data_IF_411406036270
#
_entry.id   IF_411406036270
#
_cell.length_a   1.000
_cell.length_b   1.000
_cell.length_c   1.000
_cell.angle_alpha   90.00
_cell.angle_beta   90.00
_cell.angle_gamma   90.00
#
_symmetry.space_group_name_H-M   'P 1'
#
loop_
_entity.id
_entity.type
_entity.pdbx_description
1 polymer ?
#
# COMPACT_ATOMS: atom_id res chain seq x y z
N UNK A 1 -44.77 13.07 -53.14
CA UNK A 1 -43.03 13.15 -52.53
C UNK A 1 -42.52 12.66 -53.60
N UNK A 2 -41.42 13.37 -54.21
CA UNK A 2 -40.46 13.15 -55.26
C UNK A 2 -39.29 12.20 -55.01
N UNK A 3 -38.84 11.08 -55.87
CA UNK A 3 -38.01 10.48 -55.74
C UNK A 3 -36.46 11.14 -55.28
N UNK A 4 -36.55 12.07 -55.79
CA UNK A 4 -35.20 12.73 -55.37
C UNK A 4 -35.04 13.38 -54.61
N UNK A 5 -36.46 13.77 -53.23
CA UNK A 5 -36.05 14.13 -52.17
C UNK A 5 -36.01 12.84 -51.06
N UNK A 6 -36.06 11.93 -51.64
CA UNK A 6 -35.82 10.72 -50.44
C UNK A 6 -34.35 10.37 -50.34
N UNK A 7 -33.44 10.62 -51.92
CA UNK A 7 -32.05 10.34 -52.16
C UNK A 7 -31.44 11.31 -51.05
N UNK A 8 -31.68 12.34 -51.09
CA UNK A 8 -31.16 13.97 -50.34
C UNK A 8 -31.18 13.68 -49.33
N UNK A 9 -32.37 13.11 -48.74
CA UNK A 9 -32.20 12.60 -47.24
C UNK A 9 -31.15 11.41 -46.65
N UNK A 10 -31.54 10.60 -47.53
CA UNK A 10 -30.54 9.29 -47.51
C UNK A 10 -29.33 9.51 -47.44
N UNK A 11 -28.69 10.43 -48.40
CA UNK A 11 -27.14 11.32 -48.59
C UNK A 11 -26.90 11.70 -46.91
N UNK A 12 -27.92 12.27 -47.00
CA UNK A 12 -27.32 13.17 -45.85
C UNK A 12 -27.11 12.66 -44.21
N UNK A 13 -27.97 11.29 -43.78
CA UNK A 13 -27.67 10.40 -43.09
C UNK A 13 -26.29 9.68 -42.57
N UNK A 14 -25.82 9.49 -43.99
CA UNK A 14 -24.49 8.91 -44.31
C UNK A 14 -23.35 9.88 -43.98
N UNK A 15 -23.20 11.14 -43.81
CA UNK A 15 -22.75 12.35 -43.04
C UNK A 15 -21.86 12.46 -41.80
N UNK A 16 -22.91 11.68 -40.54
CA UNK A 16 -22.78 11.55 -38.84
C UNK A 16 -21.60 11.09 -39.11
N UNK A 17 -20.62 12.17 -38.78
CA UNK A 17 -19.13 11.26 -38.09
C UNK A 17 -19.49 10.15 -37.15
N UNK A 18 -19.59 9.15 -37.27
CA UNK A 18 -19.04 8.24 -36.19
C UNK A 18 -18.03 8.89 -35.02
N UNK A 19 -18.90 9.08 -34.04
CA UNK A 19 -18.46 9.68 -32.91
C UNK A 19 -17.23 8.60 -32.26
N UNK A 20 -16.35 8.25 -33.15
CA UNK A 20 -15.33 7.17 -32.99
C UNK A 20 -14.87 8.05 -31.21
N UNK A 21 -15.12 7.31 -30.43
CA UNK A 21 -15.22 7.01 -28.29
C UNK A 21 -14.11 7.20 -28.57
N UNK A 22 -13.01 8.52 -28.56
CA UNK A 22 -11.89 8.36 -28.57
C UNK A 22 -11.79 8.06 -26.66
N UNK A 23 -11.43 6.78 -26.53
CA UNK A 23 -10.98 6.27 -25.64
C UNK A 23 -9.94 7.90 -25.13
N UNK A 24 -9.99 8.25 -24.06
CA UNK A 24 -8.91 9.42 -23.87
C UNK A 24 -7.86 8.43 -22.48
N UNK A 25 -7.37 7.84 -23.46
CA UNK A 25 -5.46 6.85 -22.96
C UNK A 25 -5.41 8.23 -22.07
N UNK A 26 -6.26 8.08 -20.86
CA UNK A 26 -5.96 8.88 -19.49
C UNK A 26 -4.23 8.75 -19.40
N UNK A 27 -3.10 9.35 -20.00
CA UNK A 27 -1.42 9.30 -18.89
C UNK A 27 -2.54 9.13 -17.00
N UNK A 28 -1.47 7.82 -16.49
CA UNK A 28 -2.04 8.00 -15.78
C UNK A 28 -1.49 9.11 -14.64
N UNK A 29 -2.32 9.69 -14.21
CA UNK A 29 -2.60 10.83 -13.54
C UNK A 29 -1.19 9.97 -12.01
N UNK A 30 -1.13 10.65 -11.69
CA UNK A 30 0.14 10.61 -10.09
C UNK A 30 -0.56 10.82 -9.55
N UNK A 31 -1.55 10.18 -8.88
CA UNK A 31 -2.58 10.62 -8.09
C UNK A 31 -1.45 10.95 -6.36
N UNK A 32 -0.80 10.35 -6.32
CA UNK A 32 0.00 10.94 -5.41
C UNK A 32 0.43 11.87 -5.05
N UNK A 33 0.46 12.80 -5.79
CA UNK A 33 1.09 14.21 -5.34
C UNK A 33 -0.41 15.22 -5.60
N UNK A 34 -1.21 14.76 -5.31
CA UNK A 34 -2.66 15.52 -5.03
C UNK A 34 -3.08 15.38 -3.84
N UNK A 35 -3.04 13.69 -3.55
CA UNK A 35 -3.52 13.15 -1.97
C UNK A 35 -2.14 12.96 -1.29
N UNK A 36 -2.78 13.51 0.12
CA UNK A 36 -1.82 13.75 1.53
C UNK A 36 -2.43 13.22 2.09
N UNK A 37 -1.87 12.47 2.74
CA UNK A 37 -2.12 11.50 4.26
C UNK A 37 -1.36 11.62 5.56
N UNK A 38 -1.36 12.69 6.44
CA UNK A 38 -0.39 12.88 7.89
C UNK A 38 -0.57 11.43 8.67
N UNK A 39 0.21 11.58 9.94
CA UNK A 39 -0.07 10.83 10.55
C UNK A 39 -1.32 10.80 11.78
N UNK A 40 -1.58 12.04 11.77
CA UNK A 40 -2.37 12.76 12.79
C UNK A 40 -3.58 12.57 12.18
N UNK A 41 -3.99 12.87 10.82
CA UNK A 41 -4.95 12.54 10.05
C UNK A 41 -5.29 11.00 10.35
N UNK A 42 -4.69 10.24 9.82
CA UNK A 42 -4.50 8.53 9.65
C UNK A 42 -4.98 7.94 11.32
N UNK A 43 -4.35 9.27 11.96
CA UNK A 43 -4.86 8.81 13.72
C UNK A 43 -6.39 9.20 13.49
N UNK A 44 -6.61 10.56 13.60
CA UNK A 44 -8.29 10.79 13.65
C UNK A 44 -9.23 9.73 12.46
N UNK A 45 -9.00 9.76 11.51
CA UNK A 45 -9.66 8.75 10.47
C UNK A 45 -9.75 7.32 11.46
N UNK A 46 -8.91 6.71 12.04
CA UNK A 46 -8.71 5.39 12.41
C UNK A 46 -9.11 5.12 14.06
N UNK A 47 -9.46 6.44 14.74
CA UNK A 47 -9.52 6.26 15.83
C UNK A 47 -10.95 5.44 16.47
N UNK A 48 -11.97 5.62 15.57
CA UNK A 48 -13.35 5.44 15.67
C UNK A 48 -13.10 3.76 15.84
N UNK A 49 -12.88 3.10 14.73
CA UNK A 49 -12.70 2.20 14.32
C UNK A 49 -11.35 1.05 15.42
N UNK A 50 -10.25 1.01 15.58
CA UNK A 50 -9.45 1.22 16.04
C UNK A 50 -8.96 1.56 17.28
N UNK A 51 -9.30 0.99 19.02
CA UNK A 51 -9.04 1.52 20.13
C UNK A 51 -7.42 1.54 20.38
N UNK A 52 -7.02 2.59 21.26
CA UNK A 52 -5.57 2.79 21.38
C UNK A 52 -4.46 2.80 20.19
N UNK A 53 -5.18 3.65 19.05
CA UNK A 53 -4.45 3.70 17.90
C UNK A 53 -2.69 4.54 18.05
N UNK A 54 -1.61 4.21 17.82
CA UNK A 54 -0.75 4.86 17.65
C UNK A 54 0.01 4.74 16.14
N UNK A 55 -0.50 6.06 15.53
CA UNK A 55 0.60 6.13 14.06
C UNK A 55 2.03 6.17 14.28
N UNK A 56 2.79 5.09 13.63
CA UNK A 56 3.98 4.95 13.33
C UNK A 56 4.34 5.68 12.31
N UNK A 57 4.31 5.13 11.05
CA UNK A 57 4.34 5.83 9.75
C UNK A 57 2.67 5.14 8.62
N UNK A 58 3.17 6.67 7.39
CA UNK A 58 1.62 6.90 6.28
C UNK A 58 3.10 7.00 5.34
N UNK A 59 3.13 5.89 4.45
CA UNK A 59 3.79 5.77 2.70
C UNK A 59 2.48 5.85 2.23
N UNK A 60 2.60 5.83 1.04
CA UNK A 60 2.49 5.42 -0.75
C UNK A 60 2.12 3.44 -0.35
N UNK A 61 1.62 2.87 -0.35
CA UNK A 61 1.33 1.99 -0.68
C UNK A 61 2.12 1.64 -2.75
N UNK A 62 2.64 0.05 -2.75
CA UNK A 62 2.94 0.10 -3.94
C UNK A 62 1.79 -0.33 -4.74
N UNK A 63 0.74 -0.44 -4.35
CA UNK A 63 -0.68 -0.47 -5.18
C UNK A 63 -1.14 0.82 -5.25
N UNK A 64 -1.72 1.32 -6.67
CA UNK A 64 -1.86 2.92 -6.60
C UNK A 64 -2.89 3.17 -5.73
N UNK A 65 -3.42 4.24 -5.60
CA UNK A 65 -4.40 4.71 -4.51
C UNK A 65 -4.54 4.30 -2.90
N UNK A 66 -3.86 3.83 -2.45
CA UNK A 66 -3.49 3.42 -1.06
C UNK A 66 -2.32 4.06 -0.44
N UNK A 67 -2.72 3.90 0.54
CA UNK A 67 -1.85 4.60 1.72
C UNK A 67 -1.94 3.35 2.46
N UNK A 68 -0.09 3.11 2.63
CA UNK A 68 0.01 1.68 3.84
C UNK A 68 0.37 2.59 4.94
N UNK A 69 -0.16 2.09 6.05
CA UNK A 69 -0.18 2.81 7.52
C UNK A 69 -0.04 1.64 8.70
N UNK A 70 1.32 1.78 9.22
CA UNK A 70 2.29 0.96 10.03
C UNK A 70 1.35 1.58 11.79
N UNK A 71 1.20 1.03 12.29
CA UNK A 71 0.53 1.31 13.49
C UNK A 71 0.76 0.45 14.65
N UNK A 72 0.29 1.14 15.54
CA UNK A 72 0.04 0.14 16.74
C UNK A 72 -0.76 0.22 17.38
N UNK A 73 -1.61 -0.69 17.89
CA UNK A 73 -2.82 -0.72 18.83
C UNK A 73 -2.44 -2.08 19.84
N UNK A 74 -2.66 -1.06 21.23
CA UNK A 74 -2.06 -2.24 22.80
C UNK A 74 -0.42 -2.12 22.58
N UNK A 75 -0.06 -3.71 22.48
CA UNK A 75 1.24 -3.92 21.95
C UNK A 75 1.14 -4.66 21.00
N UNK A 76 0.06 -4.63 20.19
CA UNK A 76 0.45 -5.03 18.44
C UNK A 76 0.66 -4.03 17.55
N UNK A 77 1.62 -4.62 16.64
CA UNK A 77 1.99 -3.75 15.60
C UNK A 77 1.16 -4.25 14.54
N UNK A 78 0.45 -3.72 13.45
CA UNK A 78 -0.02 -3.93 11.98
C UNK A 78 0.14 -3.05 11.01
N UNK A 79 -0.47 -3.58 9.96
CA UNK A 79 0.03 -2.87 8.36
C UNK A 79 -1.50 -3.06 8.14
N UNK A 80 -1.56 -1.08 7.79
CA UNK A 80 -3.08 -1.33 7.22
C UNK A 80 -2.78 -0.97 6.11
N UNK A 81 -3.74 -0.66 5.12
CA UNK A 81 -4.36 0.61 3.76
C UNK A 81 -5.10 1.49 3.92
N UNK A 82 -5.17 2.02 3.48
CA UNK A 82 -6.28 3.38 3.64
C UNK A 82 -6.70 3.66 2.25
N UNK A 83 -7.87 4.32 1.41
CA UNK A 83 -7.84 4.65 0.25
C UNK A 83 -7.60 6.09 0.43
N UNK A 84 -7.30 6.74 -1.03
CA UNK A 84 -7.11 8.13 -1.31
C UNK A 84 -8.02 8.62 -0.96
N UNK A 85 -9.41 8.41 -1.22
CA UNK A 85 -10.75 8.89 -0.63
C UNK A 85 -10.29 9.34 0.78
N UNK A 86 -10.06 8.19 1.83
CA UNK A 86 -9.90 8.39 3.32
C UNK A 86 -11.43 7.86 3.77
N UNK A 87 -12.12 7.00 2.75
CA UNK A 87 -13.16 6.30 3.23
C UNK A 87 -13.00 4.90 3.56
N UNK A 88 -12.45 4.14 3.02
CA UNK A 88 -12.34 2.85 3.42
C UNK A 88 -10.84 2.45 4.07
N UNK A 89 -10.61 1.70 4.74
CA UNK A 89 -9.20 0.99 5.01
C UNK A 89 -9.88 -0.24 5.47
N UNK A 90 -8.57 -1.28 4.99
CA UNK A 90 -8.49 -2.66 5.18
C UNK A 90 -7.74 -3.22 5.81
N UNK A 91 -7.47 -4.60 6.46
CA UNK A 91 -6.57 -4.96 7.06
C UNK A 91 -6.65 -6.70 6.08
N UNK A 92 -5.04 -6.91 5.50
CA UNK A 92 -4.95 -7.74 4.71
C UNK A 92 -3.75 -7.95 4.25
N UNK A 93 -3.53 -9.01 3.04
CA UNK A 93 -2.06 -9.04 2.17
C UNK A 93 -2.45 -8.48 1.31
N UNK A 94 -1.19 -7.60 0.60
CA UNK A 94 -0.89 -7.47 -0.80
C UNK A 94 -0.09 -8.36 -1.14
N UNK A 95 -0.53 -9.07 -2.26
CA UNK A 95 0.65 -10.27 -3.05
C UNK A 95 0.40 -9.80 -4.58
N UNK A 96 1.90 -9.61 -4.72
CA UNK A 96 2.51 -9.40 -6.11
C UNK A 96 1.75 -10.49 -6.69
N UNK A 97 0.98 -10.30 -7.57
CA UNK A 97 0.76 -11.63 -8.90
C UNK A 97 1.75 -12.24 -9.60
N UNK A 98 2.52 -11.37 -10.18
CA UNK A 98 3.65 -11.31 -11.03
C UNK A 98 4.72 -12.30 -10.35
N UNK A 99 5.36 -11.58 -8.86
CA UNK A 99 6.24 -12.26 -8.14
C UNK A 99 5.78 -13.02 -7.35
N UNK A 100 4.50 -13.14 -7.02
CA UNK A 100 4.05 -14.21 -6.18
C UNK A 100 4.72 -13.98 -4.59
N UNK A 101 4.72 -12.79 -4.40
CA UNK A 101 5.56 -12.58 -3.36
C UNK A 101 4.52 -11.29 -2.22
N UNK A 102 3.93 -12.24 -0.80
CA UNK A 102 3.39 -11.49 0.01
C UNK A 102 4.27 -9.88 0.38
N UNK A 103 3.79 -8.66 -0.49
CA UNK A 103 4.38 -7.10 -0.09
C UNK A 103 4.02 -6.92 1.69
N UNK A 104 2.78 -7.14 1.93
CA UNK A 104 2.59 -6.71 3.27
C UNK A 104 3.62 -7.55 3.95
N UNK A 105 3.78 -8.60 4.06
CA UNK A 105 4.32 -9.29 4.92
C UNK A 105 6.08 -8.86 5.08
N UNK A 106 6.87 -8.87 3.83
CA UNK A 106 7.77 -8.30 3.55
C UNK A 106 8.34 -6.99 4.26
N UNK A 107 6.94 -6.26 4.02
CA UNK A 107 7.33 -5.15 4.64
C UNK A 107 6.98 -4.78 6.02
N UNK A 108 6.07 -5.55 6.53
CA UNK A 108 5.91 -5.74 8.08
C UNK A 108 7.99 -5.91 8.86
N UNK A 109 8.12 -7.26 7.98
CA UNK A 109 9.87 -7.58 8.23
C UNK A 109 10.32 -6.28 8.76
N UNK A 110 10.56 -5.98 7.68
CA UNK A 110 11.46 -4.99 6.78
C UNK A 110 11.08 -3.79 8.52
N UNK A 111 10.02 -3.26 8.82
CA UNK A 111 9.31 -2.45 9.85
C UNK A 111 9.79 -3.13 11.11
N UNK A 112 9.75 -4.15 11.14
CA UNK A 112 10.01 -4.60 12.54
C UNK A 112 11.68 -5.22 12.50
N UNK A 113 12.35 -5.29 11.22
CA UNK A 113 13.78 -5.31 11.55
C UNK A 113 14.81 -5.21 12.94
N UNK A 114 15.22 -5.80 13.53
CA UNK A 114 15.98 -5.39 14.95
C UNK A 114 17.42 -5.05 14.39
N UNK A 115 17.67 -4.01 14.67
CA UNK A 115 19.08 -3.74 14.50
C UNK A 115 19.88 -4.76 15.37
N UNK A 116 20.69 -5.46 15.29
CA UNK A 116 21.40 -6.72 15.98
C UNK A 116 22.58 -5.41 16.78
N UNK A 117 23.08 -4.55 16.15
CA UNK A 117 23.98 -3.73 16.94
C UNK A 117 23.68 -3.32 18.37
N UNK A 118 22.12 -3.39 18.79
CA UNK A 118 22.15 -2.84 19.71
C UNK A 118 21.50 -4.20 20.87
N UNK A 119 21.59 -5.02 20.42
CA UNK A 119 21.81 -6.26 21.67
C UNK A 119 22.22 -6.12 22.67
N UNK A 120 22.24 -5.89 23.79
CA UNK A 120 23.37 -6.17 25.10
C UNK A 120 24.17 -7.44 25.21
N UNK A 121 25.16 -7.70 23.92
CA UNK A 121 26.15 -8.78 24.73
C UNK A 121 27.10 -9.05 25.72
N UNK A 122 27.40 -7.89 26.46
CA UNK A 122 28.35 -7.89 27.53
C UNK A 122 28.58 -9.11 28.40
N UNK A 123 27.33 -9.42 28.90
CA UNK A 123 27.06 -10.91 29.66
C UNK A 123 26.33 -11.93 29.00
N UNK A 124 26.80 -12.34 27.73
CA UNK A 124 25.97 -13.41 27.42
C UNK A 124 27.38 -14.48 27.44
N UNK A 125 26.75 -15.74 26.83
CA UNK A 125 27.70 -16.76 27.66
C UNK A 125 28.05 -16.86 26.23
N UNK A 126 29.55 -16.88 25.68
CA UNK A 126 29.67 -17.43 24.09
C UNK A 126 30.52 -18.36 24.21
N UNK A 127 30.02 -19.37 23.29
CA UNK A 127 30.37 -20.67 22.63
C UNK A 127 31.20 -20.34 21.47
N UNK A 128 32.42 -21.03 21.32
CA UNK A 128 33.05 -20.69 20.19
C UNK A 128 34.30 -19.79 19.49
N UNK A 129 34.80 -19.24 18.45
CA UNK A 129 35.58 -18.27 18.72
C UNK A 129 34.88 -16.86 18.58
N UNK A 130 35.04 -16.19 19.40
CA UNK A 130 34.66 -15.03 19.34
C UNK A 130 34.69 -14.03 18.23
N UNK A 131 35.40 -14.42 17.82
CA UNK A 131 35.93 -13.79 15.82
C UNK A 131 35.45 -14.51 14.70
N UNK A 132 34.67 -15.30 15.23
CA UNK A 132 33.83 -15.73 14.45
C UNK A 132 33.18 -14.92 13.49
N UNK A 133 33.35 -15.39 11.91
CA UNK A 133 32.76 -14.17 10.50
C UNK A 133 30.81 -13.96 10.97
N UNK A 134 30.09 -15.40 11.14
CA UNK A 134 28.92 -15.42 11.52
C UNK A 134 28.77 -15.53 13.05
N UNK A 135 27.81 -15.08 13.40
CA UNK A 135 26.99 -14.92 14.79
C UNK A 135 26.02 -15.86 15.07
N UNK A 136 25.40 -16.36 15.77
CA UNK A 136 24.12 -16.90 16.31
C UNK A 136 23.82 -16.38 17.80
N UNK A 137 22.97 -15.68 17.69
CA UNK A 137 22.44 -15.03 18.94
C UNK A 137 20.93 -16.00 19.46
N UNK A 138 21.14 -16.48 20.83
CA UNK A 138 19.55 -17.15 21.25
C UNK A 138 19.17 -16.50 22.53
N UNK A 139 17.88 -16.32 22.53
CA UNK A 139 17.35 -15.95 23.67
C UNK A 139 16.67 -17.38 24.48
N UNK A 140 17.26 -18.07 25.30
CA UNK A 140 17.11 -18.53 26.02
C UNK A 140 16.12 -18.19 27.86
N UNK A 141 15.30 -18.45 27.97
CA UNK A 141 14.27 -18.56 29.37
C UNK A 141 14.37 -19.72 30.10
N UNK A 142 15.57 -19.88 31.30
CA UNK A 142 15.87 -20.48 31.92
C UNK A 142 15.14 -21.27 33.06
N UNK A 143 13.81 -20.84 32.96
CA UNK A 143 12.70 -21.61 34.02
C UNK A 143 12.41 -22.55 33.99
#
# INVERSE_FOLDING_TARGET
>A
MSKTTFLTFLLLFCLLPAAHSLCFEGKSQDCSKCHTLSSDDARDLLKGAIPDIKIISVKLSPTQGLWEVYLESGSRKGLIYVDFAKKHFFMGSLISIKERRNLTQERFEELNKIDVAQIPLNDALVLGDPKARIRVISFDDPD
#
